data_IF_460704948031
#
_entry.id   IF_460704948031
#
_cell.length_a   1.000
_cell.length_b   1.000
_cell.length_c   1.000
_cell.angle_alpha   90.00
_cell.angle_beta   90.00
_cell.angle_gamma   90.00
#
_symmetry.space_group_name_H-M   'P 1'
#
loop_
_entity.id
_entity.type
_entity.pdbx_description
1 polymer ?
#
# COMPACT_ATOMS: atom_id res chain seq x y z
N UNK A 1 10.81 -4.47 -11.64
CA UNK A 1 9.17 -3.50 -12.28
C UNK A 1 10.36 -2.53 -12.54
N UNK A 2 9.51 -2.02 -13.72
CA UNK A 2 10.56 -0.64 -13.93
C UNK A 2 10.16 0.82 -13.52
N UNK A 3 11.07 2.01 -13.92
CA UNK A 3 10.95 2.91 -13.34
C UNK A 3 9.71 3.56 -13.64
N UNK A 4 8.85 3.56 -15.02
CA UNK A 4 7.86 3.56 -15.56
C UNK A 4 6.87 3.10 -14.97
N UNK A 5 6.65 1.69 -14.28
CA UNK A 5 5.59 1.15 -13.28
C UNK A 5 5.30 1.84 -12.36
N UNK A 6 6.55 2.21 -11.48
CA UNK A 6 7.09 2.71 -10.58
C UNK A 6 6.00 4.18 -10.44
N UNK A 7 6.33 5.10 -11.67
CA UNK A 7 5.49 6.30 -11.77
C UNK A 7 4.28 6.68 -11.70
N UNK A 8 3.74 4.93 -12.22
CA UNK A 8 1.90 5.06 -11.78
C UNK A 8 1.60 4.70 -10.57
N UNK A 9 2.24 4.44 -9.83
CA UNK A 9 2.38 4.35 -7.81
C UNK A 9 1.72 5.91 -7.50
N UNK A 10 1.04 6.38 -6.90
CA UNK A 10 0.69 7.91 -6.75
C UNK A 10 1.94 7.76 -5.51
N UNK A 11 2.13 6.83 -4.79
CA UNK A 11 3.46 6.81 -3.88
C UNK A 11 4.79 7.30 -4.10
N UNK A 12 4.91 7.30 -5.85
CA UNK A 12 6.24 7.46 -5.90
C UNK A 12 6.25 8.64 -7.05
N UNK A 13 4.91 8.79 -7.64
CA UNK A 13 4.16 9.72 -8.43
C UNK A 13 5.04 10.61 -8.49
N UNK A 14 5.97 11.12 -7.52
CA UNK A 14 6.12 12.69 -7.15
C UNK A 14 8.30 12.43 -7.53
N UNK A 15 8.45 11.37 -7.51
CA UNK A 15 10.20 10.81 -7.65
C UNK A 15 10.89 11.00 -8.71
N UNK A 16 11.79 11.51 -9.05
CA UNK A 16 12.52 11.51 -10.27
C UNK A 16 13.02 10.43 -10.69
N UNK A 17 13.76 10.13 -11.38
CA UNK A 17 14.16 9.19 -12.88
C UNK A 17 15.38 8.46 -11.89
N UNK A 18 16.02 9.40 -11.08
CA UNK A 18 17.39 8.72 -10.65
C UNK A 18 16.72 8.50 -9.58
N UNK A 19 15.71 8.96 -8.45
CA UNK A 19 15.15 8.00 -7.11
C UNK A 19 14.42 7.01 -7.46
N UNK A 20 13.69 6.89 -8.57
CA UNK A 20 12.98 5.90 -9.19
C UNK A 20 13.76 4.70 -9.22
N UNK A 21 14.97 4.80 -10.24
CA UNK A 21 15.96 4.00 -10.52
C UNK A 21 16.54 2.97 -9.38
N UNK A 22 16.80 4.17 -8.07
CA UNK A 22 17.20 3.68 -7.13
C UNK A 22 16.25 2.83 -6.87
N UNK A 23 14.91 3.29 -6.11
CA UNK A 23 13.73 2.49 -5.49
C UNK A 23 13.59 0.80 -6.46
N UNK A 24 13.83 1.46 -7.35
CA UNK A 24 13.39 -0.17 -8.54
C UNK A 24 14.82 -1.45 -8.30
N UNK A 25 16.01 -1.14 -7.88
CA UNK A 25 16.73 -1.68 -6.97
C UNK A 25 16.82 -2.63 -5.90
N UNK A 26 15.55 -1.66 -5.24
CA UNK A 26 15.54 -2.62 -4.11
C UNK A 26 13.89 -3.71 -4.63
N UNK A 27 13.10 -3.53 -5.46
CA UNK A 27 12.35 -4.26 -5.99
C UNK A 27 12.26 -5.04 -6.43
N UNK A 28 11.68 -6.05 -5.37
CA UNK A 28 11.39 -7.99 -6.44
C UNK A 28 10.25 -7.86 -6.69
N UNK A 29 10.41 -9.14 -8.06
CA UNK A 29 9.35 -9.29 -8.51
C UNK A 29 8.80 -10.44 -7.95
N UNK A 30 7.72 -10.42 -7.69
CA UNK A 30 6.35 -12.06 -6.97
C UNK A 30 5.06 -12.13 -7.84
N UNK A 31 5.73 -13.32 -8.75
CA UNK A 31 4.38 -14.05 -9.04
C UNK A 31 3.63 -14.86 -7.88
N UNK A 32 2.35 -14.72 -8.42
CA UNK A 32 1.28 -16.00 -7.25
C UNK A 32 -0.29 -16.39 -8.03
N UNK A 33 -0.52 -17.25 -7.68
CA UNK A 33 -2.08 -17.53 -8.71
C UNK A 33 -2.58 -17.13 -7.64
N UNK A 34 -4.18 -17.14 -8.24
CA UNK A 34 -5.14 -16.75 -7.89
C UNK A 34 -5.82 -17.89 -6.77
N UNK A 35 -6.34 -16.92 -5.64
CA UNK A 35 -6.77 -17.84 -4.07
C UNK A 35 -5.13 -17.55 -3.21
N UNK A 36 -4.41 -16.70 -3.47
CA UNK A 36 -3.20 -16.82 -2.73
C UNK A 36 -3.74 -15.50 -1.51
N UNK A 37 -3.46 -16.04 -0.60
CA UNK A 37 -3.39 -15.48 0.42
C UNK A 37 -1.80 -14.99 0.64
N UNK A 38 -2.05 -13.61 0.58
CA UNK A 38 -0.62 -13.04 0.90
C UNK A 38 -0.12 -12.83 2.34
N UNK A 39 -0.99 -12.18 3.21
CA UNK A 39 -1.10 -12.44 4.28
C UNK A 39 -2.61 -12.00 4.91
N UNK A 40 -2.43 -12.23 6.23
CA UNK A 40 -3.53 -12.14 7.46
C UNK A 40 -3.68 -10.89 8.21
N UNK A 41 -4.74 -10.48 8.36
CA UNK A 41 -5.19 -9.29 9.78
C UNK A 41 -4.19 -10.38 10.80
N UNK A 42 -3.71 -9.07 11.60
CA UNK A 42 -2.53 -9.55 13.27
C UNK A 42 -1.29 -10.19 12.74
N UNK A 43 -0.80 -10.71 11.38
CA UNK A 43 0.38 -11.31 11.16
C UNK A 43 1.45 -9.97 10.98
N UNK A 44 2.69 -10.24 11.56
CA UNK A 44 3.66 -9.09 11.74
C UNK A 44 3.79 -8.60 10.28
N UNK A 45 4.40 -7.88 9.23
CA UNK A 45 4.55 -7.41 8.16
C UNK A 45 5.63 -6.88 8.00
N UNK A 46 6.33 -6.92 6.99
CA UNK A 46 7.97 -6.16 6.97
C UNK A 46 8.07 -5.91 5.04
N UNK A 47 6.62 -6.00 4.67
CA UNK A 47 6.56 -6.18 2.61
C UNK A 47 5.61 -5.27 2.38
N UNK A 48 5.98 -4.15 1.64
CA UNK A 48 5.20 -3.43 1.03
C UNK A 48 5.19 -4.12 -0.50
N UNK A 49 3.70 -3.93 -1.25
CA UNK A 49 3.39 -4.86 -2.21
C UNK A 49 2.79 -4.07 -3.37
N UNK A 50 2.95 -3.73 -4.34
CA UNK A 50 2.71 -2.81 -5.69
C UNK A 50 2.32 -4.14 -6.95
N UNK A 51 0.99 -3.69 -7.31
CA UNK A 51 0.56 -4.72 -8.13
C UNK A 51 1.04 -3.63 -9.90
N UNK A 52 1.14 -5.14 -10.29
CA UNK A 52 1.79 -4.91 -11.62
C UNK A 52 0.71 -5.74 -12.90
N UNK A 53 -0.01 -6.57 -11.94
CA UNK A 53 -1.00 -7.38 -12.73
C UNK A 53 -1.74 -8.09 -11.89
N UNK A 54 -3.18 -8.27 -12.25
CA UNK A 54 -4.25 -9.11 -11.29
C UNK A 54 -5.10 -8.03 -10.57
N UNK A 55 -5.95 -8.78 -9.46
CA UNK A 55 -6.22 -8.14 -8.35
C UNK A 55 -6.42 -9.13 -7.07
N UNK A 56 -6.18 -7.78 -6.34
CA UNK A 56 -5.89 -8.46 -4.89
C UNK A 56 -7.15 -7.52 -3.56
N UNK A 57 -7.76 -8.49 -2.93
CA UNK A 57 -8.56 -8.22 -2.01
C UNK A 57 -8.34 -7.65 -0.99
N UNK A 58 -8.78 -6.72 -0.53
CA UNK A 58 -8.32 -6.42 0.91
C UNK A 58 -9.25 -6.72 1.90
N UNK A 59 -9.28 -7.47 2.68
CA UNK A 59 -10.48 -7.72 3.72
C UNK A 59 -10.51 -7.40 5.35
N UNK A 60 -11.50 -7.82 6.14
CA UNK A 60 -11.60 -7.91 7.40
C UNK A 60 -12.62 -8.83 8.02
N UNK A 61 -12.11 -9.77 8.91
CA UNK A 61 -13.42 -10.55 9.30
C UNK A 61 -14.31 -9.86 10.81
N UNK A 62 -15.60 -9.48 10.44
CA UNK A 62 -16.08 -9.09 11.44
C UNK A 62 -16.60 -10.27 12.11
N UNK A 63 -16.97 -10.21 13.24
CA UNK A 63 -17.70 -11.39 14.37
C UNK A 63 -18.78 -11.01 13.88
N UNK A 64 -19.93 -12.02 13.87
CA UNK A 64 -20.85 -11.88 13.44
C UNK A 64 -21.42 -11.61 11.95
N UNK A 65 -20.49 -11.09 11.05
CA UNK A 65 -20.77 -10.88 9.71
C UNK A 65 -20.33 -11.42 8.96
N UNK A 66 -19.34 -11.71 8.96
CA UNK A 66 -18.33 -12.61 8.44
C UNK A 66 -16.82 -11.24 7.62
N UNK A 67 -16.77 -12.41 6.06
CA UNK A 67 -15.65 -11.38 5.79
C UNK A 67 -16.37 -10.42 4.55
N UNK A 68 -16.10 -8.75 5.23
CA UNK A 68 -16.13 -7.77 4.71
C UNK A 68 -14.78 -7.28 4.12
N UNK A 69 -15.37 -7.28 2.45
CA UNK A 69 -14.57 -6.58 1.91
C UNK A 69 -14.34 -5.16 1.51
N UNK A 70 -13.21 -4.46 2.04
CA UNK A 70 -13.05 -3.35 1.99
C UNK A 70 -12.59 -2.64 0.66
N UNK A 71 -11.77 -2.99 0.18
CA UNK A 71 -11.27 -2.67 -1.22
C UNK A 71 -11.18 -3.93 -2.26
N UNK A 72 -11.08 -3.89 -3.60
CA UNK A 72 -10.26 -4.36 -4.40
C UNK A 72 -9.29 -3.69 -5.31
N UNK A 73 -8.15 -4.17 -5.28
CA UNK A 73 -7.09 -3.34 -5.89
C UNK A 73 -6.41 -4.23 -7.35
N UNK A 74 -6.18 -3.43 -7.88
CA UNK A 74 -5.66 -3.52 -8.78
C UNK A 74 -4.41 -2.84 -9.59
N UNK A 75 -4.06 -2.96 -11.35
CA UNK A 75 -2.86 -2.43 -11.31
C UNK A 75 -2.32 -0.88 -10.94
N UNK A 76 -1.35 -0.58 -10.34
CA UNK A 76 -0.82 0.95 -9.99
C UNK A 76 -1.54 1.10 -8.81
N UNK A 77 -2.42 0.33 -7.83
CA UNK A 77 -2.16 -0.09 -6.79
C UNK A 77 -1.57 -0.53 -6.24
N UNK A 78 -0.96 0.03 -4.38
CA UNK A 78 -0.63 -0.63 -3.57
C UNK A 78 -0.98 -0.75 -2.21
N UNK A 79 -0.32 -1.28 -1.46
CA UNK A 79 -0.73 -2.17 -0.38
C UNK A 79 0.17 -2.60 0.65
N UNK A 80 -0.01 -2.73 2.27
CA UNK A 80 0.91 -3.19 3.10
C UNK A 80 1.65 -2.37 3.61
N UNK A 81 1.59 -0.76 3.39
CA UNK A 81 1.98 0.56 3.57
C UNK A 81 2.28 0.14 5.28
N UNK A 82 1.04 0.05 5.96
CA UNK A 82 1.02 0.10 6.78
C UNK A 82 1.92 -0.75 8.11
N UNK A 83 2.06 -1.86 7.58
CA UNK A 83 3.42 -2.33 8.46
C UNK A 83 4.45 -2.54 7.89
N UNK A 84 4.64 -2.32 6.25
CA UNK A 84 6.07 -1.54 6.48
C UNK A 84 6.32 -0.29 7.29
N UNK A 85 5.85 0.93 7.47
CA UNK A 85 5.90 2.32 7.91
C UNK A 85 5.53 2.39 8.89
N UNK A 86 4.42 1.59 9.66
CA UNK A 86 3.81 2.15 11.22
C UNK A 86 4.28 1.10 11.94
N UNK A 87 5.30 0.01 12.22
CA UNK A 87 5.76 -0.75 12.60
C UNK A 87 4.59 -1.69 13.66
N UNK A 88 3.27 -1.98 12.86
CA UNK A 88 2.46 -2.44 12.90
C UNK A 88 1.80 -3.61 12.42
N UNK A 89 1.08 -4.43 13.18
CA UNK A 89 0.87 -6.19 12.27
C UNK A 89 0.24 -5.69 11.17
N UNK A 90 -0.51 -6.57 10.40
CA UNK A 90 -0.63 -6.43 9.36
C UNK A 90 -2.35 -6.27 9.91
N UNK A 91 -3.34 -5.06 9.11
CA UNK A 91 -4.32 -4.26 9.65
C UNK A 91 -5.55 -4.84 8.97
N UNK A 92 -5.52 -5.78 7.83
CA UNK A 92 -6.45 -6.24 6.72
C UNK A 92 -5.55 -7.79 6.70
N UNK A 93 -6.69 -8.60 5.58
CA UNK A 93 -6.61 -9.78 4.97
C UNK A 93 -5.86 -9.61 3.46
N UNK A 94 -5.20 -9.85 3.22
CA UNK A 94 -5.18 -9.42 1.49
C UNK A 94 -4.69 -10.52 0.62
N UNK A 95 -5.74 -10.53 -0.17
CA UNK A 95 -5.77 -12.21 -1.36
C UNK A 95 -6.15 -11.82 -2.51
N UNK A 96 -5.37 -12.81 -3.40
CA UNK A 96 -5.40 -12.63 -4.93
C UNK A 96 -6.46 -13.05 -5.45
N UNK A 97 -7.30 -12.53 -5.97
CA UNK A 97 -8.52 -12.87 -6.55
C UNK A 97 -8.32 -13.65 -8.11
N UNK A 98 -6.85 -13.04 -8.39
CA UNK A 98 -6.45 -13.38 -9.78
C UNK A 98 -5.29 -13.66 -9.49
N UNK A 99 -4.78 -14.37 -10.90
CA UNK A 99 -2.84 -14.75 -10.79
C UNK A 99 -2.70 -13.51 -10.50
N UNK A 100 -1.62 -13.09 -9.70
CA UNK A 100 -0.95 -11.76 -9.41
C UNK A 100 0.33 -11.61 -9.97
N UNK A 101 0.95 -10.60 -10.63
CA UNK A 101 2.32 -10.17 -10.73
C UNK A 101 2.60 -9.05 -9.77
N UNK A 102 3.31 -8.70 -8.32
CA UNK A 102 3.58 -8.13 -7.78
C UNK A 102 5.08 -7.25 -7.55
N UNK A 103 5.40 -6.46 -7.47
CA UNK A 103 6.36 -5.60 -7.07
C UNK A 103 6.44 -5.60 -5.99
N UNK A 104 7.25 -6.34 -5.01
CA UNK A 104 7.59 -6.40 -3.48
C UNK A 104 9.07 -5.32 -2.96
N UNK A 105 8.62 -4.45 -1.60
CA UNK A 105 10.07 -3.97 -1.23
C UNK A 105 9.54 -4.54 -0.11
N UNK A 106 10.88 -4.93 0.96
CA UNK A 106 10.76 -5.02 2.01
C UNK A 106 11.71 -4.15 2.69
N UNK A 107 11.51 -4.19 4.31
CA UNK A 107 11.22 -3.09 5.42
C UNK A 107 12.97 -2.98 5.20
N UNK A 108 14.20 -3.57 5.34
CA UNK A 108 14.97 -3.67 5.26
C UNK A 108 16.33 -3.03 4.38
N UNK A 109 16.18 -3.61 3.14
CA UNK A 109 16.35 -3.07 1.81
C UNK A 109 15.84 -1.46 1.45
N UNK A 110 14.60 -1.24 1.84
CA UNK A 110 14.11 -0.08 1.77
C UNK A 110 14.44 1.25 2.97
N UNK A 111 14.59 0.89 4.16
CA UNK A 111 15.76 1.37 5.12
C UNK A 111 16.54 1.67 4.76
N UNK A 112 17.50 0.89 4.72
CA UNK A 112 19.27 1.01 3.87
C UNK A 112 19.03 1.75 2.95
N UNK A 113 18.09 1.42 1.77
CA UNK A 113 17.92 3.12 0.80
C UNK A 113 18.06 4.04 1.23
N UNK A 114 17.37 4.21 1.74
CA UNK A 114 16.92 5.97 2.03
C UNK A 114 17.78 6.49 3.81
N UNK A 115 18.57 5.52 3.95
CA UNK A 115 19.75 5.60 4.90
C UNK A 115 20.78 6.37 4.01
N UNK A 116 21.24 5.74 2.70
CA UNK A 116 22.20 5.78 1.91
C UNK A 116 21.88 7.14 1.27
N UNK A 117 19.97 6.99 0.57
CA UNK A 117 20.21 8.65 0.08
C UNK A 117 19.18 9.34 0.71
N UNK A 118 19.45 10.44 1.10
CA UNK A 118 18.77 11.37 1.97
C UNK A 118 17.88 12.43 1.35
N UNK A 119 18.18 12.33 -0.11
CA UNK A 119 17.50 13.21 -0.61
C UNK A 119 16.18 12.83 -1.44
N UNK A 120 16.44 11.08 -1.30
CA UNK A 120 15.06 10.00 -1.78
C UNK A 120 14.46 9.92 -0.56
N UNK A 121 14.83 9.94 0.72
CA UNK A 121 14.51 9.85 1.88
C UNK A 121 13.46 11.13 2.01
N UNK A 122 13.60 12.45 1.63
CA UNK A 122 13.11 13.39 2.25
C UNK A 122 12.11 13.98 1.24
N UNK A 123 12.26 13.57 0.18
CA UNK A 123 10.78 13.76 -1.35
C UNK A 123 10.28 12.28 -0.49
N UNK A 124 10.33 11.38 -0.36
CA UNK A 124 9.54 10.34 0.32
C UNK A 124 8.64 10.84 0.97
N UNK A 125 9.34 11.25 2.19
CA UNK A 125 8.77 11.83 3.61
C UNK A 125 7.66 12.63 3.62
N UNK A 126 8.08 13.78 2.26
CA UNK A 126 7.00 15.19 2.13
C UNK A 126 5.78 14.55 1.27
N UNK A 127 6.08 13.49 0.45
CA UNK A 127 4.84 12.54 -0.34
C UNK A 127 4.24 12.00 0.97
N UNK A 128 4.56 11.11 1.49
CA UNK A 128 3.66 10.78 2.83
C UNK A 128 2.97 11.17 3.60
N UNK A 129 3.65 12.53 3.97
CA UNK A 129 3.01 13.86 5.08
C UNK A 129 2.03 14.35 4.15
N UNK A 130 1.99 15.31 2.22
CA UNK A 130 0.97 15.11 2.01
C UNK A 130 -0.10 14.06 1.59
N UNK A 131 0.01 13.10 1.50
CA UNK A 131 -1.16 11.87 1.23
C UNK A 131 -1.66 11.75 2.49
N UNK A 132 -1.03 11.56 2.96
CA UNK A 132 -1.80 11.39 4.70
C UNK A 132 -2.64 12.32 5.04
N UNK A 133 -1.79 13.76 4.97
CA UNK A 133 -3.02 15.16 5.27
C UNK A 133 -4.07 15.25 4.40
N UNK A 134 -4.01 14.38 3.22
CA UNK A 134 -5.32 14.66 2.24
C UNK A 134 -5.87 13.59 2.53
N UNK A 135 -5.67 12.49 3.01
CA UNK A 135 -6.44 11.36 3.21
C UNK A 135 -6.92 11.38 5.07
N UNK A 136 -6.74 12.44 5.42
CA UNK A 136 -7.17 12.75 6.79
C UNK A 136 -7.97 13.93 6.51
N UNK A 137 -7.53 14.61 5.89
CA UNK A 137 -9.04 15.64 5.49
C UNK A 137 -10.14 15.00 4.77
N UNK A 138 -9.49 14.28 3.90
CA UNK A 138 -10.94 13.39 3.41
C UNK A 138 -12.00 13.26 4.06
N UNK A 139 -11.15 11.92 5.34
CA UNK A 139 -11.63 11.15 6.68
C UNK A 139 -12.41 11.87 7.31
N UNK A 140 -11.91 12.89 7.43
CA UNK A 140 -12.90 14.21 8.59
C UNK A 140 -14.28 14.70 7.88
N UNK A 141 -13.66 15.30 6.49
CA UNK A 141 -15.18 15.38 5.63
C UNK A 141 -16.30 14.53 5.72
N UNK A 142 -15.75 12.97 5.32
CA UNK A 142 -16.91 11.06 5.25
C UNK A 142 -17.56 11.58 6.75
N UNK A 143 -16.57 11.67 7.96
CA UNK A 143 -17.20 11.36 9.13
C UNK A 143 -18.17 12.84 9.18
N UNK A 144 -17.90 13.94 9.11
CA UNK A 144 -18.94 14.91 9.16
C UNK A 144 -20.04 15.17 8.23
N UNK A 145 -20.13 14.10 7.14
CA UNK A 145 -21.33 13.63 6.26
C UNK A 145 -21.86 12.69 6.58
N UNK A 146 -21.49 12.00 7.17
CA UNK A 146 -22.39 10.40 8.07
C UNK A 146 -22.67 10.99 9.22
N UNK A 147 -22.25 11.95 10.23
CA UNK A 147 -23.02 12.59 11.36
C UNK A 147 -24.33 13.81 10.57
N UNK A 148 -24.02 14.11 9.98
CA UNK A 148 -25.03 14.94 9.44
C UNK A 148 -26.52 14.48 8.49
N UNK A 149 -26.04 13.32 7.75
CA UNK A 149 -27.16 12.37 6.94
C UNK A 149 -27.88 11.78 8.90
N UNK A 150 -27.13 10.81 9.68
CA UNK A 150 -27.44 10.33 11.09
C UNK A 150 -28.38 11.41 11.94
N UNK A 151 -28.13 12.46 12.01
CA UNK A 151 -28.57 13.55 12.56
C UNK A 151 -29.97 14.22 11.99
N UNK A 152 -30.77 13.65 10.55
CA UNK A 152 -31.52 13.70 9.95
C UNK A 152 -32.89 12.68 10.20
N UNK A 153 -32.51 11.49 10.52
CA UNK A 153 -33.11 10.07 11.11
C UNK A 153 -33.75 10.61 12.77
#
# INVERSE_FOLDING_TARGET
>A
MTTDELKEIDLFSSLNSAHLAQLASVVETREVPAGTVLFREGEAGDELFMIRKGKVRISKHVEGVGEEALAILEKGDYFGEMALLGDHPRTADAICNTACVLGVIRREPFEQLLFLNKELAYELLWTFVRTLSERLAQTNDKIKAFFAMSARF
#
